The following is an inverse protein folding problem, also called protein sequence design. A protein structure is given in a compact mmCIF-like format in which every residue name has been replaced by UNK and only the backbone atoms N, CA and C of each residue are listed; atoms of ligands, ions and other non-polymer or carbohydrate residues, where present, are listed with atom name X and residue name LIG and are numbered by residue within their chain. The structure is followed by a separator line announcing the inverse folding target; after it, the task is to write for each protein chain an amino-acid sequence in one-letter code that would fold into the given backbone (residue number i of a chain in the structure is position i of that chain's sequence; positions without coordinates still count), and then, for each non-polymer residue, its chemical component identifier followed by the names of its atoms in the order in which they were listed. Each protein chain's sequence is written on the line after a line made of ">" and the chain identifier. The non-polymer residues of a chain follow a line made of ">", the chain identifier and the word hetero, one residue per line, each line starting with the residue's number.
data_IF_909362256292
#
_entry.id   IF_909362256292
#
_cell.length_a   1.000
_cell.length_b   1.000
_cell.length_c   1.000
_cell.angle_alpha   90.00
_cell.angle_beta   90.00
_cell.angle_gamma   90.00
#
_symmetry.space_group_name_H-M   'P 1'
#
loop_
_entity.id
_entity.type
_entity.pdbx_description
1 polymer ?
#
# COMPACT_ATOMS: atom_id res chain seq x y z
N UNK A 1 2.04 -0.73 -23.64
CA UNK A 1 1.41 -1.99 -23.21
C UNK A 1 2.61 -3.05 -23.77
N UNK A 2 3.85 -3.60 -22.77
CA UNK A 2 4.42 -4.65 -23.70
C UNK A 2 3.94 -5.81 -23.94
N UNK A 3 4.10 -6.79 -24.76
CA UNK A 3 3.36 -8.41 -25.31
C UNK A 3 3.07 -8.95 -23.75
N UNK A 4 4.24 -8.91 -23.46
CA UNK A 4 4.42 -9.88 -21.91
C UNK A 4 3.34 -9.24 -21.07
N UNK A 5 3.29 -7.99 -20.99
CA UNK A 5 1.81 -7.55 -19.64
C UNK A 5 0.28 -7.94 -20.74
N UNK A 6 -0.05 -8.06 -22.08
CA UNK A 6 -0.83 -8.31 -22.27
C UNK A 6 -1.21 -10.06 -21.81
N UNK A 7 0.10 -10.97 -22.33
CA UNK A 7 0.25 -12.62 -21.60
C UNK A 7 -0.30 -12.23 -20.44
N UNK A 8 0.81 -11.82 -19.65
CA UNK A 8 0.12 -11.63 -18.20
C UNK A 8 -1.35 -11.59 -18.14
N UNK A 9 -1.95 -10.38 -18.40
CA UNK A 9 -3.34 -10.09 -18.13
C UNK A 9 -4.61 -11.23 -18.81
N UNK A 10 -4.37 -12.16 -20.01
CA UNK A 10 -4.59 -13.27 -20.20
C UNK A 10 -4.78 -13.90 -19.25
N UNK A 11 -3.70 -14.50 -19.11
CA UNK A 11 -3.09 -15.45 -18.24
C UNK A 11 -3.62 -15.32 -16.60
N UNK A 12 -3.99 -13.96 -16.27
CA UNK A 12 -4.89 -13.56 -14.94
C UNK A 12 -6.37 -14.31 -15.15
N UNK A 13 -6.94 -14.20 -15.68
CA UNK A 13 -8.26 -14.40 -16.24
C UNK A 13 -8.61 -15.66 -16.96
N UNK A 14 -7.81 -16.63 -17.64
CA UNK A 14 -7.67 -17.45 -18.00
C UNK A 14 -6.38 -18.72 -17.34
N UNK A 15 -6.53 -18.91 -16.10
CA UNK A 15 -5.03 -19.93 -15.70
C UNK A 15 -5.14 -21.40 -16.79
N UNK A 16 -4.49 -21.84 -16.30
CA UNK A 16 -3.62 -23.35 -17.04
C UNK A 16 -3.98 -23.23 -18.42
N UNK A 17 -3.62 -21.59 -19.63
CA UNK A 17 -4.25 -21.76 -20.62
C UNK A 17 -2.90 -22.74 -21.71
N UNK A 18 -3.37 -22.97 -22.38
CA UNK A 18 -2.45 -23.86 -23.48
C UNK A 18 -1.99 -22.48 -24.61
N UNK A 19 -0.66 -22.65 -24.66
CA UNK A 19 0.23 -21.35 -25.91
C UNK A 19 -0.46 -21.38 -26.84
N UNK A 20 -1.49 -21.88 -27.44
CA UNK A 20 -2.45 -21.52 -28.63
C UNK A 20 -3.33 -20.06 -28.22
N UNK A 21 -4.06 -20.72 -27.18
CA UNK A 21 -5.30 -20.18 -26.75
C UNK A 21 -4.53 -18.80 -25.97
N UNK A 22 -3.22 -18.63 -25.92
CA UNK A 22 -2.18 -17.26 -25.64
C UNK A 22 -2.70 -16.90 -26.55
N UNK A 23 -1.58 -17.61 -27.57
CA UNK A 23 -1.59 -16.75 -28.46
C UNK A 23 -2.99 -15.86 -29.38
N UNK A 24 -4.28 -17.10 -29.21
CA UNK A 24 -5.60 -15.98 -29.89
C UNK A 24 -5.74 -15.15 -28.87
N UNK A 25 -5.86 -15.38 -27.71
CA UNK A 25 -6.15 -13.95 -26.38
C UNK A 25 -5.14 -12.99 -26.59
N UNK A 26 -4.25 -13.00 -27.16
CA UNK A 26 -3.11 -11.33 -27.33
C UNK A 26 -3.49 -10.66 -28.44
N UNK A 27 -3.63 -9.37 -28.45
CA UNK A 27 -3.58 -8.93 -29.92
C UNK A 27 -2.59 -8.42 -30.62
N UNK A 28 -1.54 -8.59 -30.56
CA UNK A 28 -0.11 -8.27 -30.77
C UNK A 28 0.27 -9.32 -31.85
N UNK A 29 -0.73 -9.94 -32.87
CA UNK A 29 -0.34 -10.41 -33.57
C UNK A 29 1.06 -11.56 -34.27
N UNK A 30 2.07 -12.25 -32.63
CA UNK A 30 3.15 -12.37 -33.22
C UNK A 30 3.27 -13.86 -33.97
N UNK A 31 4.66 -14.15 -34.31
CA UNK A 31 4.71 -15.29 -34.57
C UNK A 31 5.02 -16.58 -33.44
N UNK A 32 4.72 -17.75 -33.76
CA UNK A 32 5.04 -18.70 -32.51
C UNK A 32 6.21 -18.74 -32.64
N UNK A 33 7.12 -18.73 -33.03
CA UNK A 33 8.51 -18.57 -32.55
C UNK A 33 9.23 -17.44 -31.24
N UNK A 34 8.02 -16.23 -31.92
CA UNK A 34 8.46 -15.14 -30.78
C UNK A 34 7.65 -15.08 -29.50
N UNK A 35 6.31 -15.67 -29.39
CA UNK A 35 5.47 -15.96 -28.43
C UNK A 35 5.83 -17.44 -27.81
N UNK A 36 7.11 -18.20 -28.26
CA UNK A 36 7.32 -19.26 -27.73
C UNK A 36 8.70 -18.54 -26.98
N UNK A 37 9.24 -17.47 -27.52
CA UNK A 37 10.46 -17.09 -26.48
C UNK A 37 10.31 -16.38 -25.39
N UNK A 38 8.83 -15.19 -25.33
CA UNK A 38 8.36 -14.78 -24.44
C UNK A 38 7.34 -15.23 -23.33
N UNK A 39 7.30 -16.32 -23.86
CA UNK A 39 7.12 -17.61 -22.70
C UNK A 39 8.29 -18.01 -21.64
N UNK A 40 8.84 -18.23 -22.61
CA UNK A 40 10.12 -18.91 -21.94
C UNK A 40 10.94 -18.19 -21.02
N UNK A 41 11.02 -16.77 -21.35
CA UNK A 41 11.81 -15.63 -20.67
C UNK A 41 10.60 -15.64 -19.45
N UNK A 42 9.34 -14.97 -19.88
CA UNK A 42 8.03 -15.02 -18.40
C UNK A 42 8.70 -16.20 -17.44
N UNK A 43 8.59 -17.51 -18.11
CA UNK A 43 9.56 -18.45 -17.57
C UNK A 43 10.62 -18.07 -16.34
N UNK A 44 11.30 -17.89 -16.95
CA UNK A 44 12.51 -17.85 -16.65
C UNK A 44 12.44 -16.10 -15.34
N UNK A 45 11.82 -15.70 -15.71
CA UNK A 45 11.95 -14.18 -14.65
C UNK A 45 10.97 -14.89 -13.40
N UNK A 46 9.94 -16.12 -13.57
CA UNK A 46 9.60 -16.31 -11.91
C UNK A 46 7.99 -15.40 -12.48
N UNK A 47 7.36 -14.73 -13.69
CA UNK A 47 6.42 -14.29 -14.07
C UNK A 47 4.81 -15.36 -14.31
N UNK A 48 5.42 -16.85 -14.99
CA UNK A 48 4.71 -17.82 -15.45
C UNK A 48 5.43 -18.84 -14.95
N UNK A 49 4.01 -19.56 -14.35
CA UNK A 49 4.53 -21.27 -14.03
C UNK A 49 3.50 -22.24 -15.50
N UNK A 50 4.36 -23.00 -15.25
CA UNK A 50 4.36 -24.31 -16.37
C UNK A 50 3.53 -25.56 -15.33
N UNK A 51 2.67 -26.23 -16.26
CA UNK A 51 1.85 -27.41 -15.86
C UNK A 51 1.81 -28.35 -16.92
N UNK A 52 1.98 -29.33 -16.63
CA UNK A 52 1.58 -30.76 -17.32
C UNK A 52 3.47 -30.49 -18.30
N UNK A 53 3.27 -31.71 -19.60
CA UNK A 53 3.91 -31.78 -20.39
C UNK A 53 3.94 -32.26 -21.86
N UNK A 54 4.90 -31.60 -22.77
CA UNK A 54 4.24 -31.85 -24.15
C UNK A 54 2.51 -31.33 -24.50
N UNK A 55 1.95 -32.18 -24.95
CA UNK A 55 0.75 -31.54 -25.57
C UNK A 55 -0.08 -30.88 -24.28
N UNK A 56 0.42 -31.51 -23.18
CA UNK A 56 -0.85 -31.10 -21.71
C UNK A 56 -0.06 -30.22 -21.36
N UNK A 57 1.12 -29.56 -22.32
CA UNK A 57 1.43 -27.91 -21.43
C UNK A 57 0.90 -27.15 -20.78
N UNK A 58 0.21 -26.17 -19.90
CA UNK A 58 -0.52 -25.01 -19.56
C UNK A 58 0.48 -24.13 -18.98
N UNK A 59 0.08 -23.09 -19.36
CA UNK A 59 1.26 -21.76 -18.42
C UNK A 59 0.05 -21.03 -17.53
N UNK A 60 0.04 -20.47 -16.79
CA UNK A 60 -0.40 -19.99 -15.59
C UNK A 60 0.17 -18.71 -14.96
N UNK A 61 -0.34 -17.21 -14.86
CA UNK A 61 0.35 -16.51 -13.89
C UNK A 61 0.93 -16.92 -12.69
N UNK A 62 1.94 -16.60 -12.17
CA UNK A 62 2.44 -16.62 -10.80
C UNK A 62 1.46 -15.74 -9.79
N UNK A 63 1.60 -16.55 -8.33
CA UNK A 63 1.36 -15.47 -7.54
C UNK A 63 2.17 -14.00 -7.13
N UNK A 64 3.34 -13.89 -7.59
CA UNK A 64 4.06 -12.98 -7.77
C UNK A 64 3.47 -11.93 -8.88
N UNK A 65 3.25 -12.49 -10.26
CA UNK A 65 3.32 -11.81 -11.13
C UNK A 65 1.76 -11.18 -11.22
N UNK A 66 0.99 -12.47 -10.61
CA UNK A 66 -0.42 -11.82 -10.11
C UNK A 66 -0.38 -10.21 -9.13
N UNK A 67 0.21 -10.33 -8.55
CA UNK A 67 0.39 -9.44 -7.69
C UNK A 67 1.10 -7.87 -7.82
N UNK A 68 2.04 -8.18 -9.30
CA UNK A 68 3.28 -7.26 -9.54
C UNK A 68 2.48 -6.60 -10.77
N UNK A 69 1.51 -7.29 -11.41
CA UNK A 69 1.11 -7.37 -12.88
C UNK A 69 0.74 -5.75 -13.26
N UNK A 70 1.37 -5.29 -14.54
CA UNK A 70 0.95 -4.06 -14.94
C UNK A 70 -0.46 -3.73 -15.01
N UNK A 71 -0.75 -2.61 -14.23
CA UNK A 71 -2.24 -2.50 -14.71
C UNK A 71 -2.78 -0.95 -15.22
N UNK A 72 -2.75 -1.10 -16.35
CA UNK A 72 -3.63 0.01 -17.48
C UNK A 72 -4.85 0.45 -16.64
N UNK A 73 -4.52 1.94 -15.46
CA UNK A 73 -5.12 2.89 -15.14
C UNK A 73 -6.19 3.67 -15.52
N UNK A 74 -5.47 3.90 -16.94
CA UNK A 74 -6.83 4.51 -17.74
C UNK A 74 -7.99 3.44 -18.05
N UNK A 75 -7.81 2.07 -18.75
CA UNK A 75 -8.69 1.55 -19.19
C UNK A 75 -9.71 1.12 -18.15
N UNK A 76 -8.89 0.79 -17.12
CA UNK A 76 -9.65 0.66 -16.09
C UNK A 76 -10.73 1.15 -14.96
N UNK A 77 -10.21 3.18 -14.73
CA UNK A 77 -11.39 3.72 -14.88
C UNK A 77 -12.20 4.50 -15.90
N UNK A 78 -11.50 4.35 -17.31
CA UNK A 78 -12.66 4.18 -18.06
C UNK A 78 -13.92 3.66 -18.07
N UNK A 79 -14.17 2.84 -17.38
CA UNK A 79 -15.08 1.63 -17.00
C UNK A 79 -16.00 2.22 -16.16
N UNK A 80 -17.27 2.13 -15.93
CA UNK A 80 -17.94 2.45 -14.73
C UNK A 80 -17.55 1.46 -13.59
N UNK A 81 -17.69 1.86 -12.18
CA UNK A 81 -17.69 1.08 -11.00
C UNK A 81 -18.46 -0.41 -11.34
N UNK A 82 -19.92 -0.32 -11.34
CA UNK A 82 -20.69 -1.71 -12.00
C UNK A 82 -19.98 -2.47 -13.25
N UNK A 83 -19.64 -2.39 -14.20
CA UNK A 83 -18.30 -3.14 -14.83
C UNK A 83 -16.94 -3.24 -14.49
N UNK A 84 -16.21 -2.70 -13.78
CA UNK A 84 -14.83 -3.42 -13.46
C UNK A 84 -15.10 -4.82 -13.01
N UNK A 85 -14.11 -5.12 -13.16
CA UNK A 85 -13.52 -6.70 -12.54
C UNK A 85 -13.49 -6.72 -11.50
N UNK A 86 -13.74 -6.87 -10.57
CA UNK A 86 -12.74 -6.52 -8.81
C UNK A 86 -13.24 -7.73 -7.96
N UNK A 87 -12.27 -8.06 -7.19
CA UNK A 87 -12.57 -9.25 -5.87
C UNK A 87 -13.57 -8.03 -5.09
N UNK A 88 -14.72 -8.41 -4.34
CA UNK A 88 -15.66 -8.06 -4.22
C UNK A 88 -15.10 -8.09 -2.26
N UNK A 89 -14.54 -8.79 -1.88
CA UNK A 89 -14.43 -9.09 -0.64
C UNK A 89 -13.07 -9.19 0.06
N UNK A 90 -12.45 -9.45 1.10
CA UNK A 90 -11.00 -9.46 1.88
C UNK A 90 -10.88 -11.00 1.13
N UNK A 91 -9.74 -10.75 1.34
CA UNK A 91 -8.54 -12.19 0.79
C UNK A 91 -7.81 -12.65 1.89
N UNK A 92 -7.87 -13.22 2.29
CA UNK A 92 -7.09 -13.87 3.60
C UNK A 92 -5.80 -14.65 2.92
N UNK A 93 -6.27 -15.37 1.72
CA UNK A 93 -4.87 -16.39 1.23
C UNK A 93 -4.16 -15.24 0.81
N UNK A 94 -4.70 -13.82 0.57
CA UNK A 94 -3.49 -13.32 -0.38
C UNK A 94 -2.12 -12.65 0.53
N UNK A 95 -2.83 -12.84 1.97
CA UNK A 95 -2.03 -12.00 3.09
C UNK A 95 -1.20 -13.26 3.70
N UNK A 96 -1.69 -14.56 3.76
CA UNK A 96 -1.31 -15.67 4.48
C UNK A 96 -0.51 -16.29 3.53
N UNK A 97 -0.89 -16.64 2.48
CA UNK A 97 -0.03 -17.44 1.56
C UNK A 97 1.00 -16.82 0.29
N UNK A 98 -0.14 -15.89 -0.01
CA UNK A 98 1.09 -15.18 -1.19
C UNK A 98 1.90 -14.37 -0.46
N UNK A 99 2.15 -12.89 -0.03
CA UNK A 99 2.27 -11.93 0.37
C UNK A 99 3.42 -12.46 1.10
N UNK A 100 3.97 -13.76 1.89
CA UNK A 100 4.81 -14.06 2.67
C UNK A 100 5.46 -14.74 1.60
N UNK A 101 5.69 -14.81 0.38
CA UNK A 101 6.10 -15.53 -0.86
C UNK A 101 6.59 -14.67 -1.88
N UNK A 102 6.60 -13.45 -1.86
CA UNK A 102 6.78 -12.64 -2.69
C UNK A 102 7.17 -11.73 -2.21
N UNK A 103 8.28 -11.29 -2.81
CA UNK A 103 9.13 -9.95 -2.48
C UNK A 103 8.33 -8.79 -3.71
N UNK A 104 8.50 -7.39 -2.86
CA UNK A 104 7.22 -6.77 -3.78
C UNK A 104 8.30 -6.29 -4.64
N UNK A 105 9.59 -5.94 -4.38
CA UNK A 105 10.70 -4.82 -4.96
C UNK A 105 11.69 -6.04 -5.51
N UNK A 106 12.43 -5.81 -6.99
CA UNK A 106 13.34 -6.60 -7.49
C UNK A 106 14.50 -6.47 -6.82
N UNK A 107 15.40 -6.91 -7.52
CA UNK A 107 16.84 -7.03 -6.63
C UNK A 107 17.33 -5.18 -7.12
N UNK A 108 17.33 -4.82 -8.01
CA UNK A 108 17.66 -4.11 -8.96
C UNK A 108 16.78 -2.79 -8.05
N UNK A 109 15.90 -2.50 -7.87
CA UNK A 109 14.97 -1.47 -7.08
C UNK A 109 15.83 -1.57 -5.49
N UNK A 110 15.83 -2.83 -4.81
CA UNK A 110 16.18 -2.79 -3.53
C UNK A 110 17.90 -2.28 -3.27
N UNK A 111 18.39 -2.60 -4.59
CA UNK A 111 20.05 -1.92 -4.59
C UNK A 111 19.84 -0.33 -5.02
N UNK A 112 19.00 0.13 -5.27
CA UNK A 112 18.61 1.62 -5.57
C UNK A 112 18.30 1.74 -4.65
N UNK A 113 17.61 1.39 -3.84
CA UNK A 113 16.77 2.16 -2.18
C UNK A 113 17.80 2.06 -1.10
N UNK A 114 19.30 1.04 -1.39
CA UNK A 114 20.22 0.98 -0.50
C UNK A 114 21.04 2.36 -1.36
N UNK A 115 21.29 2.44 -2.06
CA UNK A 115 22.29 3.08 -2.95
C UNK A 115 22.00 5.09 -1.83
N UNK A 116 20.01 5.43 -2.25
CA UNK A 116 19.53 6.08 -1.30
C UNK A 116 19.50 6.14 -0.14
N UNK A 117 19.35 5.11 0.71
CA UNK A 117 19.67 5.55 1.71
C UNK A 117 20.75 5.86 2.69
N UNK A 118 22.12 5.07 2.00
CA UNK A 118 23.56 5.50 2.18
C UNK A 118 23.79 6.94 1.74
N UNK A 119 23.23 7.71 -0.01
CA UNK A 119 23.71 9.00 0.41
C UNK A 119 22.83 10.04 1.39
N UNK A 120 21.24 9.68 1.64
CA UNK A 120 20.89 9.59 2.73
C UNK A 120 21.88 10.18 3.91
N UNK A 121 22.15 8.61 4.28
CA UNK A 121 23.20 8.72 5.65
C UNK A 121 24.19 9.76 5.77
N UNK A 122 24.92 9.41 4.76
CA UNK A 122 25.98 10.64 4.64
C UNK A 122 25.63 11.62 4.86
N UNK A 123 24.47 12.33 4.00
CA UNK A 123 24.71 13.86 3.97
C UNK A 123 23.88 14.06 5.61
N UNK A 124 23.14 13.24 6.11
CA UNK A 124 22.56 13.39 7.83
C UNK A 124 23.37 13.22 8.58
N UNK A 125 24.64 12.54 8.67
CA UNK A 125 25.71 13.17 8.79
C UNK A 125 26.34 14.49 8.91
N UNK A 126 26.42 15.17 7.93
CA UNK A 126 27.27 16.35 7.55
C UNK A 126 26.02 17.14 8.12
N UNK A 127 25.05 16.91 8.56
CA UNK A 127 23.98 18.52 8.84
C UNK A 127 24.23 18.61 10.20
N UNK A 128 24.47 19.86 10.70
CA UNK A 128 24.68 20.42 12.31
C UNK A 128 23.27 20.26 13.14
N UNK A 129 23.14 19.74 14.05
CA UNK A 129 21.77 19.28 14.85
C UNK A 129 20.63 20.06 14.95
N UNK A 130 21.38 21.83 14.63
CA UNK A 130 19.82 22.62 14.91
C UNK A 130 19.43 22.59 13.06
N UNK A 131 20.37 22.21 12.46
CA UNK A 131 19.55 22.04 10.95
C UNK A 131 18.78 20.80 10.49
N UNK A 132 19.45 19.76 11.11
CA UNK A 132 18.52 18.51 11.38
C UNK A 132 16.55 18.81 11.80
N UNK A 133 16.92 19.33 12.99
CA UNK A 133 15.44 19.42 13.25
C UNK A 133 14.63 20.53 12.89
N UNK A 134 15.26 21.53 12.23
CA UNK A 134 14.41 22.49 11.39
C UNK A 134 14.11 21.69 9.94
N UNK A 135 14.49 20.78 8.95
CA UNK A 135 14.20 20.00 8.05
C UNK A 135 13.29 18.60 8.63
N UNK A 136 13.41 18.44 9.90
CA UNK A 136 12.48 17.27 10.54
C UNK A 136 11.06 17.88 10.63
N UNK A 137 11.09 19.32 11.34
CA UNK A 137 9.90 19.88 11.69
C UNK A 137 9.42 20.46 10.32
N UNK A 138 10.11 20.61 9.45
CA UNK A 138 9.36 21.48 8.09
C UNK A 138 8.36 20.11 7.12
N UNK A 139 9.50 19.07 7.15
CA UNK A 139 8.77 17.38 6.55
C UNK A 139 7.74 17.32 7.47
N UNK A 140 7.39 17.12 9.06
CA UNK A 140 6.36 17.29 9.86
C UNK A 140 5.30 17.98 9.22
N UNK A 141 5.48 19.19 9.16
CA UNK A 141 4.50 19.85 8.47
C UNK A 141 3.98 19.52 7.25
N UNK A 142 4.65 19.50 6.32
CA UNK A 142 4.31 19.27 4.38
C UNK A 142 3.51 17.50 4.91
N UNK A 143 4.01 16.76 5.52
CA UNK A 143 3.40 15.48 5.84
C UNK A 143 1.98 15.81 6.48
N UNK A 144 2.42 16.36 7.81
CA UNK A 144 0.88 17.12 7.81
C UNK A 144 -0.59 17.49 7.69
N UNK A 145 -0.11 18.13 6.76
CA UNK A 145 -1.13 18.84 5.68
C UNK A 145 -1.07 18.24 4.46
N UNK A 146 -0.63 17.89 4.02
CA UNK A 146 -0.86 16.47 3.01
C UNK A 146 -1.57 15.26 3.07
N UNK A 147 -1.23 14.52 4.31
CA UNK A 147 -2.25 13.79 4.89
C UNK A 147 -3.64 14.59 4.96
N UNK A 148 -3.91 15.49 6.05
CA UNK A 148 -5.27 16.19 6.34
C UNK A 148 -5.83 16.42 4.83
N UNK A 149 -4.77 17.05 4.23
CA UNK A 149 -5.76 17.60 2.63
C UNK A 149 -6.26 16.20 2.26
N UNK A 150 -5.86 15.22 1.75
CA UNK A 150 -7.00 13.76 1.35
C UNK A 150 -7.90 13.97 2.03
N UNK A 151 -7.97 13.68 3.30
CA UNK A 151 -9.25 13.92 4.03
C UNK A 151 -9.98 15.11 4.36
N UNK A 152 -9.90 16.20 3.41
CA UNK A 152 -10.37 16.88 3.30
C UNK A 152 -10.71 18.21 4.05
N UNK A 153 -9.25 18.30 4.77
CA UNK A 153 -9.47 19.47 5.29
C UNK A 153 -8.50 20.84 4.61
N UNK A 154 -9.26 21.96 4.58
CA UNK A 154 -9.01 23.27 3.94
C UNK A 154 -8.24 23.89 4.08
N UNK A 155 -7.51 23.96 5.23
CA UNK A 155 -5.77 25.16 5.87
C UNK A 155 -4.97 24.56 4.35
N UNK A 156 -4.28 25.92 4.42
CA UNK A 156 -3.19 25.92 3.98
C UNK A 156 -2.08 25.51 4.15
N UNK A 157 -0.99 25.14 3.38
CA UNK A 157 0.42 25.35 4.18
C UNK A 157 0.74 26.28 5.05
N UNK A 158 0.44 27.46 4.75
CA UNK A 158 1.25 28.98 5.35
C UNK A 158 0.42 28.19 7.05
N UNK A 159 -0.90 28.13 6.35
CA UNK A 159 -2.05 28.36 7.87
C UNK A 159 -1.32 27.34 9.36
N UNK A 160 -1.56 26.17 8.25
CA UNK A 160 -1.17 24.50 8.61
C UNK A 160 0.82 24.71 9.47
N UNK A 161 1.24 25.70 8.89
CA UNK A 161 2.84 25.91 9.68
C UNK A 161 2.77 26.82 10.78
N UNK A 162 1.28 27.78 10.43
CA UNK A 162 1.11 28.72 12.12
C UNK A 162 0.77 28.17 12.84
N UNK A 163 -0.54 27.01 12.91
CA UNK A 163 -0.93 26.31 14.00
C UNK A 163 0.04 24.79 14.26
N UNK A 164 0.94 24.79 13.24
CA UNK A 164 1.54 23.99 13.78
C UNK A 164 3.36 24.06 15.06
N UNK A 165 3.67 25.93 14.21
CA UNK A 165 4.45 26.12 15.07
C UNK A 165 3.78 26.79 16.55
N UNK A 166 2.81 27.78 15.68
CA UNK A 166 2.47 28.96 16.91
C UNK A 166 1.13 28.72 17.53
N UNK A 167 0.40 27.21 17.60
CA UNK A 167 -0.49 26.85 18.07
C UNK A 167 -1.81 27.49 17.64
N UNK A 168 -1.91 28.63 16.81
CA UNK A 168 -3.09 29.55 16.52
C UNK A 168 -3.49 29.38 15.17
N UNK A 169 -4.89 29.32 15.16
CA UNK A 169 -6.15 28.41 14.49
C UNK A 169 -6.28 29.24 13.12
N UNK A 170 -6.73 29.18 12.39
CA UNK A 170 -7.08 29.76 10.92
C UNK A 170 -8.11 30.41 11.02
N UNK A 171 -8.48 31.35 10.92
CA UNK A 171 -10.04 32.35 10.78
C UNK A 171 -10.80 31.79 9.88
N UNK A 172 -11.81 31.41 10.48
CA UNK A 172 -13.20 30.65 9.21
C UNK A 172 -12.61 29.54 8.68
N UNK A 173 -11.66 28.36 9.70
CA UNK A 173 -11.74 27.26 9.62
C UNK A 173 -12.24 26.54 10.87
N UNK A 174 -12.95 25.32 10.14
CA UNK A 174 -13.22 24.38 11.81
C UNK A 174 -12.31 23.90 12.72
N UNK A 175 -12.72 24.02 14.34
CA UNK A 175 -11.90 23.43 14.79
C UNK A 175 -10.89 22.12 14.39
N UNK A 176 -12.26 21.12 14.17
CA UNK A 176 -11.77 19.82 13.71
C UNK A 176 -10.53 20.12 12.95
N UNK A 177 -10.46 20.66 12.22
CA UNK A 177 -9.47 20.38 11.20
C UNK A 177 -8.52 20.77 11.52
N UNK A 178 -8.00 21.96 12.51
CA UNK A 178 -6.76 21.96 13.63
C UNK A 178 -6.28 21.14 14.26
N UNK A 179 -7.64 20.36 15.17
CA UNK A 179 -7.21 19.08 15.88
C UNK A 179 -6.40 18.26 14.83
N UNK A 180 -7.02 17.72 14.04
CA UNK A 180 -6.52 16.71 13.06
C UNK A 180 -4.94 16.65 12.45
N UNK A 181 -4.50 18.61 12.49
CA UNK A 181 -3.57 18.82 11.85
C UNK A 181 -2.44 18.61 13.57
N UNK A 182 -2.94 19.14 14.05
CA UNK A 182 -1.82 19.06 15.43
C UNK A 182 -2.05 17.14 16.05
N UNK A 183 -2.80 16.28 16.04
CA UNK A 183 -2.91 15.29 15.88
C UNK A 183 -1.78 14.47 15.66
N UNK A 184 -1.79 14.82 14.20
CA UNK A 184 -0.75 14.16 12.82
C UNK A 184 0.74 14.55 13.34
N UNK A 185 0.50 15.52 13.45
CA UNK A 185 2.57 16.37 14.75
C UNK A 185 2.58 15.14 15.31
N UNK A 186 1.82 15.61 16.55
CA UNK A 186 1.78 14.22 17.43
C UNK A 186 2.28 13.29 17.46
N UNK A 187 1.59 12.04 16.39
CA UNK A 187 1.81 10.80 16.18
C UNK A 187 2.83 10.94 15.86
N UNK A 188 3.57 11.76 14.34
CA UNK A 188 4.65 11.32 14.09
C UNK A 188 5.77 11.49 14.83
N UNK A 189 5.87 12.74 15.97
CA UNK A 189 6.84 12.69 17.00
C UNK A 189 6.41 11.66 17.98
N UNK A 190 5.62 10.95 18.55
CA UNK A 190 5.76 9.60 19.03
C UNK A 190 6.19 8.69 18.65
N UNK A 191 6.23 8.34 16.94
CA UNK A 191 7.00 7.27 16.50
C UNK A 191 8.24 7.73 16.27
N UNK A 192 8.79 8.98 16.09
CA UNK A 192 9.84 9.22 15.86
C UNK A 192 10.85 9.16 17.65
N UNK A 193 10.15 9.67 18.65
CA UNK A 193 10.67 9.77 19.90
C UNK A 193 11.08 8.17 20.25
N UNK A 194 10.26 7.13 20.06
CA UNK A 194 10.23 6.14 20.11
C UNK A 194 10.56 4.85 19.28
N UNK A 195 11.50 4.81 19.03
CA UNK A 195 11.78 4.12 17.35
C UNK A 195 12.27 2.32 17.77
N UNK A 196 12.55 2.29 18.88
CA UNK A 196 12.97 0.91 19.39
C UNK A 196 11.59 0.39 19.37
N UNK A 197 10.10 0.86 20.32
CA UNK A 197 8.99 0.39 20.39
C UNK A 197 8.02 0.16 19.02
N UNK A 198 8.65 0.82 17.67
CA UNK A 198 8.27 0.15 16.74
C UNK A 198 8.88 -0.63 16.16
N UNK A 199 10.32 -1.36 16.23
CA UNK A 199 10.52 -2.58 15.61
C UNK A 199 9.99 -3.74 15.29
N UNK A 200 8.92 -3.80 16.34
CA UNK A 200 7.71 -5.39 16.06
C UNK A 200 6.66 -4.32 16.15
N UNK A 201 5.40 -4.37 14.94
CA UNK A 201 3.87 -3.81 14.99
C UNK A 201 3.33 -4.76 15.59
N UNK A 202 2.52 -4.41 16.79
CA UNK A 202 0.97 -5.21 16.93
C UNK A 202 -0.29 -4.37 16.83
N UNK A 203 -1.33 -5.17 16.57
CA UNK A 203 -2.63 -4.51 17.21
C UNK A 203 -2.34 -3.25 17.96
N UNK A 204 -2.23 -3.77 19.28
CA UNK A 204 -2.14 -2.45 20.29
C UNK A 204 -1.92 -1.16 19.81
N UNK A 205 -0.55 -1.36 18.56
CA UNK A 205 0.31 -0.49 18.90
C UNK A 205 0.01 0.41 17.74
N UNK A 206 -0.80 -0.09 16.76
CA UNK A 206 -1.50 0.23 16.05
C UNK A 206 -3.21 0.73 16.54
N UNK A 207 -3.38 0.34 17.31
CA UNK A 207 -4.96 1.20 17.81
C UNK A 207 -4.02 2.71 18.61
N UNK A 208 -3.12 2.61 19.62
CA UNK A 208 -2.16 3.26 20.09
C UNK A 208 -1.96 4.72 18.93
N UNK A 209 -1.29 4.07 17.92
CA UNK A 209 -1.35 5.75 16.94
C UNK A 209 -2.15 5.72 16.21
N UNK A 210 -3.58 5.33 16.11
CA UNK A 210 -4.99 5.80 15.48
C UNK A 210 -5.30 6.48 16.75
N UNK A 211 -5.30 6.14 17.96
CA UNK A 211 -5.98 7.12 18.80
C UNK A 211 -5.24 8.58 19.03
N UNK A 212 -4.33 8.27 19.16
CA UNK A 212 -3.27 9.69 18.73
C UNK A 212 -4.07 10.47 17.35
N UNK A 213 -4.07 10.27 16.55
CA UNK A 213 -4.68 10.89 15.35
C UNK A 213 -6.11 11.03 15.48
N UNK A 214 -6.62 10.71 16.22
CA UNK A 214 -7.86 10.67 16.39
C UNK A 214 -8.45 11.34 17.71
N UNK A 215 -7.78 11.80 18.58
CA UNK A 215 -8.11 12.11 19.82
C UNK A 215 -8.99 13.92 19.69
N UNK A 216 -9.68 13.38 20.47
CA UNK A 216 -10.80 14.85 20.39
C UNK A 216 -11.36 15.05 19.20
N UNK A 217 -11.28 14.12 17.55
CA UNK A 217 -12.19 14.04 17.04
C UNK A 217 -13.62 13.27 16.77
N UNK A 218 -14.00 12.36 18.22
CA UNK A 218 -15.43 11.90 18.39
C UNK A 218 -15.21 10.43 17.77
N UNK A 219 -13.93 9.99 17.33
CA UNK A 219 -13.44 8.75 16.99
C UNK A 219 -13.52 7.79 17.86
N UNK A 220 -14.11 6.40 17.59
CA UNK A 220 -13.94 5.46 18.78
C UNK A 220 -12.62 4.85 18.49
N UNK A 221 -11.55 4.52 19.72
CA UNK A 221 -10.54 4.08 19.98
C UNK A 221 -9.90 2.75 19.31
N UNK A 222 -10.58 1.78 19.43
CA UNK A 222 -10.36 0.43 19.02
C UNK A 222 -11.14 0.09 17.87
N UNK A 223 -10.59 -1.35 17.42
CA UNK A 223 -11.47 -2.16 16.10
C UNK A 223 -12.64 -1.84 15.92
N UNK A 224 -13.33 -1.12 14.78
CA UNK A 224 -14.34 -1.39 14.59
C UNK A 224 -15.42 -2.37 14.41
N UNK A 225 -16.54 -2.41 15.05
CA UNK A 225 -17.53 -3.31 15.37
C UNK A 225 -18.75 -3.19 13.87
N UNK A 226 -18.92 -2.58 13.23
CA UNK A 226 -19.64 -1.87 12.59
C UNK A 226 -18.84 -1.66 11.04
N UNK A 227 -19.80 -1.75 9.59
CA UNK A 227 -19.67 -1.77 8.73
C UNK A 227 -19.12 -0.93 8.13
N UNK A 228 -18.18 -0.46 7.23
CA UNK A 228 -17.66 0.73 6.37
C UNK A 228 -17.49 0.34 5.10
N UNK A 229 -17.78 1.68 4.09
CA UNK A 229 -17.59 1.35 2.94
C UNK A 229 -16.41 2.53 2.72
N UNK A 230 -15.88 2.30 1.02
CA UNK A 230 -14.95 2.90 0.33
C UNK A 230 -15.82 3.38 -0.58
N UNK A 231 -15.68 4.83 -1.00
CA UNK A 231 -16.46 5.06 -1.74
C UNK A 231 -15.71 5.24 -3.39
N UNK A 232 -16.45 4.64 -4.26
CA UNK A 232 -15.69 4.79 -5.64
C UNK A 232 -15.14 2.90 -6.40
N UNK A 233 -15.50 2.13 -5.06
CA UNK A 233 -15.01 0.97 -5.27
C UNK A 233 -16.30 0.14 -4.75
N UNK A 234 -16.21 -1.44 -5.29
CA UNK A 234 -16.81 -2.30 -5.09
C UNK A 234 -16.71 -3.24 -4.28
N UNK A 235 -15.07 -3.32 -3.64
CA UNK A 235 -14.46 -3.66 -2.51
C UNK A 235 -15.30 -3.62 -1.24
N UNK A 236 -15.74 -4.39 0.03
CA UNK A 236 -16.76 -4.66 1.04
C UNK A 236 -15.50 -4.98 1.85
N UNK A 237 -14.64 -3.84 2.34
CA UNK A 237 -14.30 -4.49 3.82
C UNK A 237 -14.83 -5.21 5.12
N UNK A 238 -14.40 -6.17 5.53
CA UNK A 238 -14.58 -7.41 6.75
C UNK A 238 -15.36 -6.57 7.55
N UNK A 239 -16.61 -7.54 7.90
CA UNK A 239 -17.48 -6.60 8.97
C UNK A 239 -17.92 -7.60 10.35
N UNK A 240 -16.74 -8.13 10.31
CA UNK A 240 -16.94 -9.15 11.28
C UNK A 240 -15.99 -8.67 12.70
N UNK A 241 -15.98 -8.44 13.42
CA UNK A 241 -14.87 -7.91 14.53
C UNK A 241 -13.74 -8.43 14.77
N UNK A 242 -14.02 -9.65 15.08
CA UNK A 242 -13.32 -10.79 15.36
C UNK A 242 -12.29 -11.23 13.84
N UNK A 243 -12.96 -11.32 12.91
CA UNK A 243 -12.22 -10.64 11.69
C UNK A 243 -11.52 -10.16 10.89
N UNK A 244 -11.91 -8.46 11.94
CA UNK A 244 -11.04 -7.74 11.32
C UNK A 244 -9.95 -7.70 12.03
N UNK A 245 -9.70 -7.95 13.85
CA UNK A 245 -8.76 -8.56 14.47
C UNK A 245 -7.77 -9.53 13.97
N UNK A 246 -7.93 -10.63 13.71
CA UNK A 246 -7.46 -11.29 12.49
C UNK A 246 -6.65 -10.95 11.59
N UNK A 247 -7.35 -10.20 11.04
CA UNK A 247 -6.67 -9.30 9.70
C UNK A 247 -5.38 -9.02 9.95
N UNK A 248 -5.51 -8.04 10.75
CA UNK A 248 -4.63 -7.03 11.78
C UNK A 248 -3.48 -7.71 11.90
N UNK A 249 -3.69 -9.00 12.82
CA UNK A 249 -2.89 -9.49 13.06
C UNK A 249 -1.87 -10.57 12.09
N UNK A 250 -2.74 -10.83 10.66
CA UNK A 250 -1.73 -11.70 10.11
C UNK A 250 -0.91 -10.38 9.19
N UNK A 251 -1.68 -8.70 8.95
CA UNK A 251 -0.85 -8.13 8.30
C UNK A 251 0.30 -7.61 9.37
N UNK A 252 0.18 -7.32 10.76
CA UNK A 252 1.52 -7.47 11.15
C UNK A 252 2.66 -8.32 11.72
N UNK A 253 1.99 -10.03 11.42
CA UNK A 253 3.00 -11.20 11.62
C UNK A 253 3.39 -10.70 10.28
N UNK A 254 3.31 -10.41 8.88
CA UNK A 254 3.56 -10.55 7.75
C UNK A 254 4.70 -9.24 7.63
N UNK A 255 4.64 -8.31 7.67
CA UNK A 255 4.84 -7.08 8.45
C UNK A 255 6.20 -7.10 9.12
N UNK A 256 6.34 -7.69 10.08
CA UNK A 256 7.35 -8.62 10.81
C UNK A 256 7.90 -9.46 10.82
N UNK A 257 7.73 -10.10 9.56
CA UNK A 257 8.28 -10.96 9.25
C UNK A 257 9.37 -10.64 7.67
N UNK A 258 9.43 -9.72 7.10
CA UNK A 258 10.18 -9.00 5.99
C UNK A 258 10.79 -8.07 6.77
N UNK A 259 12.50 -8.42 6.05
CA UNK A 259 13.44 -7.84 6.41
C UNK A 259 13.89 -6.57 5.61
N UNK A 260 13.46 -6.30 4.27
CA UNK A 260 13.48 -5.04 3.72
C UNK A 260 12.75 -3.69 4.75
N UNK A 261 12.92 -2.43 5.13
CA UNK A 261 12.11 -1.68 5.95
C UNK A 261 11.11 -1.07 4.52
N UNK A 262 11.56 -0.76 3.29
CA UNK A 262 10.52 -0.33 2.76
C UNK A 262 9.61 -0.96 1.84
N UNK A 263 9.79 -2.43 2.28
CA UNK A 263 8.76 -3.58 1.72
C UNK A 263 7.53 -3.54 2.87
N UNK A 264 8.31 -3.25 4.54
CA UNK A 264 7.31 -3.31 5.69
C UNK A 264 6.53 -1.87 5.43
N UNK A 265 7.39 -0.60 4.96
CA UNK A 265 6.20 0.59 5.20
C UNK A 265 5.12 0.63 3.64
N UNK A 266 5.61 0.03 2.54
CA UNK A 266 4.86 0.12 1.83
C UNK A 266 3.50 -1.08 2.51
N UNK A 267 3.88 -1.90 2.91
CA UNK A 267 2.70 -2.97 3.17
C UNK A 267 1.87 -2.26 4.29
N UNK A 268 2.51 -2.12 5.15
CA UNK A 268 1.79 -1.07 6.37
C UNK A 268 0.73 0.19 5.91
N UNK A 269 1.07 0.65 4.62
CA UNK A 269 0.33 1.72 4.05
C UNK A 269 -0.91 0.97 3.25
N UNK A 270 -0.49 0.03 2.38
CA UNK A 270 -1.40 -0.63 1.49
C UNK A 270 -2.05 -1.49 2.25
N UNK A 271 -2.16 -2.24 3.54
CA UNK A 271 -2.93 -3.61 4.28
C UNK A 271 -3.88 -3.05 5.51
N UNK A 272 -3.38 -1.38 5.94
CA UNK A 272 -4.55 -0.50 6.74
C UNK A 272 -5.35 -0.28 6.02
N UNK A 273 -5.08 0.34 4.62
CA UNK A 273 -5.90 1.13 3.79
C UNK A 273 -6.85 -0.40 3.02
N UNK A 274 -6.90 -1.22 3.08
CA UNK A 274 -7.43 -2.71 2.06
C UNK A 274 -8.45 -3.57 3.51
N UNK A 275 -7.66 -3.31 4.88
CA UNK A 275 -8.23 -3.80 5.85
C UNK A 275 -9.61 -2.79 6.54
N UNK A 276 -9.29 -1.76 6.67
CA UNK A 276 -9.94 -0.26 7.21
C UNK A 276 -10.44 -0.95 8.19
N UNK A 277 -9.56 -1.12 9.54
CA UNK A 277 -9.34 -1.55 10.67
C UNK A 277 -10.48 -0.96 11.71
N UNK A 278 -10.55 0.83 11.23
CA UNK A 278 -11.45 1.64 12.22
C UNK A 278 -12.33 2.35 11.56
N UNK A 279 -13.36 2.92 12.17
CA UNK A 279 -14.71 3.66 11.81
C UNK A 279 -14.35 4.98 10.95
N UNK A 280 -12.96 5.82 11.26
CA UNK A 280 -11.89 6.77 10.91
C UNK A 280 -11.30 6.64 11.00
N UNK A 281 -9.56 7.79 10.15
CA UNK A 281 -8.91 8.00 10.03
C UNK A 281 -7.45 6.49 9.29
N UNK A 282 -8.27 6.02 8.95
CA UNK A 282 -7.16 4.83 8.55
C UNK A 282 -6.15 4.69 7.63
N UNK A 283 -6.73 5.92 6.74
CA UNK A 283 -5.41 6.58 5.54
C UNK A 283 -4.26 7.02 6.51
N UNK A 284 -4.96 7.70 7.93
CA UNK A 284 -4.34 9.08 8.82
C UNK A 284 -3.25 7.89 9.06
N UNK A 285 -3.89 7.01 9.56
CA UNK A 285 -2.94 5.88 10.21
C UNK A 285 -1.81 4.65 9.58
N UNK A 286 -2.57 4.68 8.05
CA UNK A 286 -1.69 4.00 7.19
C UNK A 286 -0.56 5.10 6.73
#
# INVERSE_FOLDING_TARGET
>A
MEIIDEILEFLHYHPASKRQDVEEGVSAGVSVATMKRILADGVAKGLISVSGKGKATAYSITPRAHLLRTVNLDSYYAKDEDHRQVQTGYNFELIRETMPKVNVFTKDECSRLAELRAIFAKRMADIPPGAYNREMERLGIDLSWKSAQIEGNTYTLLETETLLKDLQEAKGKKHEEAVMLLNHKNALKAILDRPAWFERISVSKIEDVHTVLTEGLGVERNLRHVRVGITGTRYRPLDVESQIREAVEDMCNLINGKEEPYEKALLALLLIAYIQPFMDGNKRTS
#
